data_IF_009594334626
#
_entry.id   IF_009594334626
#
_cell.length_a   1.000
_cell.length_b   1.000
_cell.length_c   1.000
_cell.angle_alpha   90.00
_cell.angle_beta   90.00
_cell.angle_gamma   90.00
#
_symmetry.space_group_name_H-M   'P 1'
#
loop_
_entity.id
_entity.type
_entity.pdbx_description
1 polymer ?
#
# COMPACT_ATOMS: atom_id res chain seq x y z
N UNK A 1 8.08 29.77 -15.17
CA UNK A 1 8.68 28.42 -15.43
C UNK A 1 8.33 27.68 -14.41
N UNK A 2 7.68 27.59 -13.66
CA UNK A 2 6.86 27.00 -12.45
C UNK A 2 6.98 26.13 -11.53
N UNK A 3 7.14 25.88 -10.48
CA UNK A 3 7.51 25.31 -9.56
C UNK A 3 5.99 24.23 -9.67
N UNK A 4 6.21 23.10 -10.59
CA UNK A 4 5.66 22.16 -10.46
C UNK A 4 6.08 20.57 -9.93
N UNK A 5 7.05 20.52 -9.72
CA UNK A 5 8.15 19.28 -9.39
C UNK A 5 8.14 19.17 -7.61
N UNK A 6 7.48 20.25 -7.08
CA UNK A 6 8.46 19.94 -5.57
C UNK A 6 6.65 19.70 -4.72
N UNK A 7 5.53 20.58 -5.76
CA UNK A 7 4.27 19.76 -4.92
C UNK A 7 3.68 18.15 -5.42
N UNK A 8 3.99 17.48 -6.32
CA UNK A 8 3.71 16.83 -6.88
C UNK A 8 4.40 15.43 -5.97
N UNK A 9 6.55 15.61 -5.85
CA UNK A 9 6.72 15.03 -4.66
C UNK A 9 6.15 15.47 -3.05
N UNK A 10 5.53 16.37 -2.95
CA UNK A 10 5.04 15.97 -1.53
C UNK A 10 3.60 15.56 -1.26
N UNK A 11 3.06 15.18 -2.35
CA UNK A 11 1.62 14.47 -2.86
C UNK A 11 1.93 12.98 -2.91
N UNK A 12 2.90 12.68 -3.48
CA UNK A 12 3.85 11.31 -3.67
C UNK A 12 3.83 11.14 -1.96
N UNK A 13 4.86 12.12 -1.24
CA UNK A 13 5.74 11.34 0.08
C UNK A 13 4.34 11.21 0.90
N UNK A 14 3.22 12.55 1.14
CA UNK A 14 2.01 12.53 1.61
C UNK A 14 1.26 10.79 1.85
N UNK A 15 1.29 10.83 0.30
CA UNK A 15 0.37 9.07 0.01
C UNK A 15 1.36 8.31 0.03
N UNK A 16 2.22 7.99 0.66
CA UNK A 16 3.40 6.78 1.08
C UNK A 16 3.89 7.21 2.48
N UNK A 17 3.24 8.38 3.24
CA UNK A 17 3.62 8.10 4.77
C UNK A 17 2.42 6.90 5.40
N UNK A 18 3.45 6.56 6.44
CA UNK A 18 2.93 5.49 7.15
C UNK A 18 1.65 5.39 7.44
N UNK A 19 1.46 6.11 8.04
CA UNK A 19 -0.46 5.86 8.49
C UNK A 19 -0.98 5.80 7.38
N UNK A 20 -1.23 6.92 6.18
CA UNK A 20 -1.51 6.52 4.85
C UNK A 20 -1.54 5.11 4.29
N UNK A 21 -0.45 4.98 4.05
CA UNK A 21 -0.73 3.72 3.90
C UNK A 21 -0.92 2.70 4.60
N UNK A 22 -1.13 2.76 6.26
CA UNK A 22 -1.83 1.87 6.88
C UNK A 22 -3.46 1.96 7.17
N UNK A 23 -3.61 3.07 6.85
CA UNK A 23 -5.02 3.56 6.41
C UNK A 23 -5.93 3.14 5.33
N UNK A 24 -4.85 2.82 4.19
CA UNK A 24 -5.22 2.41 3.00
C UNK A 24 -5.25 1.07 2.49
N UNK A 25 -4.16 0.37 3.20
CA UNK A 25 -4.26 -1.43 3.74
C UNK A 25 -5.07 -1.82 4.65
N UNK A 26 -5.56 -0.87 5.66
CA UNK A 26 -6.52 -1.55 6.54
C UNK A 26 -8.26 -1.51 5.90
N UNK A 27 -8.54 -0.41 5.03
CA UNK A 27 -9.59 0.23 4.30
C UNK A 27 -10.05 -1.26 2.66
N UNK A 28 -8.90 -1.14 2.82
CA UNK A 28 -8.87 -1.73 1.63
C UNK A 28 -9.09 -3.79 1.87
N UNK A 29 -8.63 -3.95 2.52
CA UNK A 29 -8.35 -5.65 2.93
C UNK A 29 -9.87 -5.81 3.59
N UNK A 30 -10.25 -4.43 4.38
CA UNK A 30 -11.82 -4.63 5.13
C UNK A 30 -13.58 -4.67 4.04
N UNK A 31 -13.08 -4.12 2.92
CA UNK A 31 -13.60 -3.89 1.63
C UNK A 31 -13.88 -4.88 0.75
N UNK A 32 -13.04 -4.95 0.74
CA UNK A 32 -12.47 -6.27 -0.98
C UNK A 32 -11.45 -6.66 -0.63
N UNK A 33 -11.36 -7.73 0.63
CA UNK A 33 -10.68 -8.71 0.92
C UNK A 33 -10.44 -10.11 -0.61
N UNK A 34 -11.17 -10.27 -1.40
CA UNK A 34 -11.70 -11.33 -2.46
C UNK A 34 -10.19 -10.45 -3.73
N UNK A 35 -9.85 -8.81 -3.42
CA UNK A 35 -8.76 -8.57 -4.74
C UNK A 35 -7.58 -8.65 -3.93
N UNK A 36 -7.71 -8.71 -2.78
CA UNK A 36 -6.21 -8.45 -2.21
C UNK A 36 -4.83 -9.25 -3.02
N UNK A 37 -4.84 -10.88 -3.29
CA UNK A 37 -4.41 -11.14 -4.16
C UNK A 37 -3.69 -10.95 -5.20
N UNK A 38 -5.00 -10.49 -6.33
CA UNK A 38 -4.59 -10.13 -7.46
C UNK A 38 -4.38 -8.89 -7.57
N UNK A 39 -4.57 -7.57 -6.64
CA UNK A 39 -3.85 -6.13 -6.35
C UNK A 39 -2.40 -6.37 -6.52
N UNK A 40 -2.08 -7.49 -4.97
CA UNK A 40 -0.86 -8.17 -5.17
C UNK A 40 -0.06 -8.61 -6.53
N UNK A 41 -0.47 -9.16 -6.80
CA UNK A 41 0.01 -10.16 -8.14
C UNK A 41 0.50 -8.97 -9.20
N UNK A 42 -0.68 -7.97 -9.07
CA UNK A 42 -0.01 -6.66 -10.18
C UNK A 42 0.57 -5.65 -9.72
N UNK A 43 1.06 -5.48 -8.22
CA UNK A 43 2.70 -4.77 -7.51
C UNK A 43 3.41 -5.38 -7.77
N UNK A 44 3.43 -6.26 -7.88
CA UNK A 44 4.74 -7.20 -7.91
C UNK A 44 5.42 -7.47 -9.20
N UNK A 45 3.96 -7.57 -10.45
CA UNK A 45 4.43 -7.41 -11.69
C UNK A 45 4.73 -5.82 -12.59
N UNK A 46 4.23 -5.19 -11.19
CA UNK A 46 4.64 -3.16 -12.02
C UNK A 46 6.00 -3.23 -11.16
N UNK A 47 6.25 -3.48 -9.66
CA UNK A 47 8.18 -3.49 -9.46
C UNK A 47 9.07 -4.30 -10.22
N UNK A 48 8.46 -5.38 -10.85
CA UNK A 48 9.67 -6.09 -11.95
C UNK A 48 9.46 -5.16 -12.85
N UNK A 49 8.39 -5.37 -13.74
CA UNK A 49 8.39 -4.55 -15.22
C UNK A 49 8.22 -3.21 -15.43
N UNK A 50 8.14 -2.36 -14.46
CA UNK A 50 8.43 -1.05 -14.16
C UNK A 50 6.95 -0.57 -14.68
N UNK A 51 5.87 0.62 -14.17
CA UNK A 51 5.02 1.58 -13.92
C UNK A 51 4.06 1.40 -15.58
N UNK A 52 5.44 2.40 -16.31
CA UNK A 52 4.86 2.23 -17.78
C UNK A 52 4.69 1.26 -18.83
N UNK A 53 5.60 0.36 -18.61
CA UNK A 53 5.73 -0.84 -19.22
C UNK A 53 4.60 -1.88 -19.13
N UNK A 54 4.37 -2.13 -17.59
CA UNK A 54 2.86 -2.59 -16.84
C UNK A 54 1.58 -1.93 -17.77
N UNK A 55 1.89 -0.77 -17.30
CA UNK A 55 0.37 0.54 -17.75
C UNK A 55 0.29 -0.46 -19.44
N UNK A 56 1.06 0.09 -20.36
CA UNK A 56 1.08 -0.02 -21.50
C UNK A 56 0.79 -1.87 -21.79
N UNK A 57 1.06 -2.90 -21.48
CA UNK A 57 0.46 -3.81 -21.38
C UNK A 57 -0.88 -4.42 -21.22
N UNK A 58 -1.14 -3.63 -19.90
CA UNK A 58 -2.62 -3.66 -19.12
C UNK A 58 -3.72 -3.09 -20.11
N UNK A 59 -3.55 -1.83 -21.37
CA UNK A 59 -4.19 -0.81 -21.84
C UNK A 59 -5.01 0.08 -20.94
N UNK A 60 -3.81 1.08 -19.74
CA UNK A 60 -4.16 1.26 -18.77
C UNK A 60 -3.38 2.49 -18.21
N UNK A 61 -4.03 3.39 -17.78
CA UNK A 61 -3.26 5.06 -17.73
C UNK A 61 -1.97 4.98 -16.97
N UNK A 62 -0.70 4.99 -16.86
CA UNK A 62 0.33 5.22 -15.90
C UNK A 62 0.07 5.52 -14.45
N UNK A 63 -1.38 6.25 -14.35
CA UNK A 63 -1.59 7.21 -13.11
C UNK A 63 -2.72 5.36 -12.54
N UNK A 64 -3.32 4.57 -13.10
CA UNK A 64 -4.00 3.75 -12.65
C UNK A 64 -2.58 2.59 -12.10
N UNK A 65 -2.05 2.30 -13.03
CA UNK A 65 -0.74 1.59 -12.12
C UNK A 65 0.02 1.86 -11.51
N UNK A 66 0.17 3.25 -10.53
CA UNK A 66 0.48 4.01 -9.82
C UNK A 66 -0.16 3.94 -8.50
N UNK A 67 -1.79 3.87 -8.54
CA UNK A 67 -2.63 3.47 -7.69
C UNK A 67 -2.62 2.49 -7.34
N UNK A 68 -2.34 1.37 -8.71
CA UNK A 68 -2.64 -0.22 -7.66
C UNK A 68 -1.37 -0.56 -7.44
N UNK A 69 0.02 0.07 -7.30
CA UNK A 69 1.14 -0.26 -6.73
C UNK A 69 1.13 0.33 -5.44
N UNK A 70 0.75 1.66 -5.36
CA UNK A 70 0.39 2.38 -4.00
C UNK A 70 -0.51 1.35 -2.87
N UNK A 71 -1.22 0.69 -3.61
CA UNK A 71 -2.20 0.10 -2.72
C UNK A 71 -1.66 -1.66 -2.64
N UNK A 72 -1.10 -1.72 -3.61
CA UNK A 72 -0.36 -2.67 -2.89
C UNK A 72 0.37 -2.75 -2.14
N UNK A 73 1.61 -2.03 -2.02
CA UNK A 73 2.49 -1.77 -1.20
C UNK A 73 1.55 -1.26 0.52
N UNK A 74 0.84 -0.69 0.48
CA UNK A 74 0.04 -0.56 1.50
C UNK A 74 -0.84 -1.63 1.89
N UNK A 75 -0.99 -2.79 1.43
CA UNK A 75 -1.42 -3.91 1.87
C UNK A 75 -0.29 -4.80 2.44
N UNK A 76 0.55 -4.74 1.68
CA UNK A 76 1.92 -5.25 2.80
C UNK A 76 1.86 -4.90 4.13
N UNK A 77 2.47 -3.20 4.22
CA UNK A 77 2.67 -2.89 5.17
C UNK A 77 1.70 -3.28 6.22
N UNK A 78 0.66 -2.95 5.77
CA UNK A 78 -0.64 -3.02 6.65
C UNK A 78 -0.72 -4.61 7.55
N UNK A 79 -0.27 -5.87 6.33
CA UNK A 79 -0.32 -7.46 6.47
C UNK A 79 0.85 -7.31 7.40
N UNK A 80 2.06 -6.84 7.19
CA UNK A 80 3.22 -6.57 8.06
C UNK A 80 2.92 -6.16 9.32
N UNK A 81 2.52 -5.11 9.71
CA UNK A 81 2.42 -4.60 11.05
C UNK A 81 1.11 -5.51 11.67
N UNK A 82 -0.25 -5.55 11.03
CA UNK A 82 -0.73 -6.73 11.38
C UNK A 82 -0.82 -7.62 11.98
N UNK A 83 0.52 -8.44 11.34
CA UNK A 83 1.24 -10.17 11.69
C UNK A 83 1.93 -9.27 12.69
N UNK A 84 2.79 -8.61 13.23
CA UNK A 84 3.57 -7.93 14.20
C UNK A 84 2.60 -7.77 15.26
N UNK A 85 1.28 -7.19 15.54
CA UNK A 85 0.51 -7.19 16.30
C UNK A 85 -0.05 -8.03 16.73
N UNK A 86 -0.31 -9.53 16.00
CA UNK A 86 -0.82 -11.09 16.31
C UNK A 86 0.45 -11.91 17.04
N UNK A 87 1.87 -11.31 16.42
CA UNK A 87 2.70 -12.49 17.15
C UNK A 87 3.47 -11.22 18.05
N UNK A 88 2.94 -9.98 18.56
CA UNK A 88 3.10 -9.15 19.79
C UNK A 88 3.04 -10.48 21.24
N UNK A 89 3.86 -10.73 21.74
CA UNK A 89 3.63 -11.42 22.54
C UNK A 89 1.93 -10.84 23.64
N UNK A 90 1.28 -12.23 24.18
CA UNK A 90 -0.15 -11.95 25.00
C UNK A 90 0.54 -11.54 26.19
N UNK A 91 1.57 -11.66 26.28
CA UNK A 91 2.05 -11.31 28.19
C UNK A 91 2.37 -9.56 28.30
N UNK A 92 1.95 -9.26 27.56
CA UNK A 92 1.81 -7.55 27.65
C UNK A 92 0.20 -6.94 28.40
N UNK A 93 -1.12 -8.04 27.66
CA UNK A 93 -2.10 -8.45 28.41
C UNK A 93 -2.46 -8.82 29.04
N UNK A 94 -1.71 -9.08 29.73
CA UNK A 94 -1.79 -10.12 31.60
C UNK A 94 -1.09 -9.12 32.55
N UNK A 95 -0.52 -8.11 32.50
CA UNK A 95 0.40 -7.38 33.66
C UNK A 95 -0.24 -5.71 34.00
N UNK A 96 -1.74 -5.61 34.37
CA UNK A 96 -3.03 -5.59 34.99
C UNK A 96 -3.12 -5.81 35.95
N UNK A 97 -2.67 -6.09 37.07
CA UNK A 97 -3.86 -6.61 38.24
C UNK A 97 -3.74 -5.26 39.06
N UNK A 98 -5.17 -4.78 39.44
CA UNK A 98 -5.47 -3.61 40.05
C UNK A 98 -4.86 -3.96 41.36
#
# INVERSE_FOLDING_TARGET
MGPTVATERDGVVDVASHSTLYAIGAYFCDRTPDLVEDVLADADAIEREGLRTWAAREDVAVQDAFETLVTGLAIRFYTALAGEAVDAPAAARAADPG
#
